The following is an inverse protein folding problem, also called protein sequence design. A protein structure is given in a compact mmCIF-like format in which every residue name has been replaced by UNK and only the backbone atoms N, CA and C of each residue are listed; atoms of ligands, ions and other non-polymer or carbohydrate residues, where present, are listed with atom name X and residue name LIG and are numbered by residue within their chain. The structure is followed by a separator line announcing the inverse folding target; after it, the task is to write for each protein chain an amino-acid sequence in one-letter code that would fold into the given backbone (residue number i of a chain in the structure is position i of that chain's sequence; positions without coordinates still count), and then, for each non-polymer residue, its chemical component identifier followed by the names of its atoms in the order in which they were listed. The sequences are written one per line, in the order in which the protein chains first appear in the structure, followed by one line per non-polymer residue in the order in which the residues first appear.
data_IF_699243628327
#
_entry.id   IF_699243628327
#
_cell.length_a   1.000
_cell.length_b   1.000
_cell.length_c   1.000
_cell.angle_alpha   90.00
_cell.angle_beta   90.00
_cell.angle_gamma   90.00
#
_symmetry.space_group_name_H-M   'P 1'
#
loop_
_entity.id
_entity.type
_entity.pdbx_description
1 polymer ?
#
# COMPACT_ATOMS: atom_id res chain seq x y z
N UNK A 1 -21.47 -8.64 23.42
CA UNK A 1 -22.57 -8.12 23.36
C UNK A 1 -22.64 -7.74 21.81
N UNK A 2 -24.15 -7.32 21.38
CA UNK A 2 -24.66 -6.87 20.13
C UNK A 2 -24.54 -5.85 19.92
N UNK A 3 -24.11 -4.57 19.04
CA UNK A 3 -24.30 -3.70 18.56
C UNK A 3 -25.53 -3.05 18.53
N UNK A 4 -26.61 -4.10 18.47
CA UNK A 4 -28.17 -3.68 17.70
C UNK A 4 -28.54 -2.59 18.29
N UNK A 5 -28.37 -2.07 19.16
CA UNK A 5 -29.05 -0.70 20.06
C UNK A 5 -28.64 0.63 19.99
N UNK A 6 -27.20 0.20 19.49
CA UNK A 6 -26.49 1.82 19.30
C UNK A 6 -25.90 1.97 18.01
N UNK A 7 -26.64 1.24 16.92
CA UNK A 7 -25.90 1.81 15.96
C UNK A 7 -26.93 2.80 15.08
N UNK A 8 -26.52 3.75 14.59
CA UNK A 8 -27.15 4.81 13.78
C UNK A 8 -26.53 4.61 12.37
N UNK A 9 -27.04 4.65 11.49
CA UNK A 9 -26.25 4.88 10.30
C UNK A 9 -26.12 5.65 9.28
N UNK A 10 -27.29 6.74 9.55
CA UNK A 10 -27.41 8.40 9.51
C UNK A 10 -25.93 9.08 10.22
N UNK A 11 -25.71 8.21 11.31
CA UNK A 11 -24.93 9.24 12.47
C UNK A 11 -23.49 9.00 11.78
N UNK A 12 -23.63 7.20 11.32
CA UNK A 12 -21.99 7.06 11.10
C UNK A 12 -21.68 7.46 9.51
N UNK A 13 -22.77 7.91 9.10
CA UNK A 13 -22.32 8.52 7.57
C UNK A 13 -21.72 9.71 7.72
N UNK A 14 -22.38 10.70 8.50
CA UNK A 14 -22.17 12.08 8.62
C UNK A 14 -20.80 12.15 9.17
N UNK A 15 -20.20 11.02 9.52
CA UNK A 15 -18.71 11.05 10.87
C UNK A 15 -17.91 10.41 9.74
N UNK A 16 -17.86 9.33 8.62
CA UNK A 16 -17.39 8.65 7.33
C UNK A 16 -17.19 10.28 6.71
N UNK A 17 -18.54 10.74 5.94
CA UNK A 17 -18.41 11.92 5.12
C UNK A 17 -17.16 12.64 5.89
N UNK A 18 -17.59 13.15 7.21
CA UNK A 18 -16.48 13.83 7.51
C UNK A 18 -14.83 13.97 7.82
N UNK A 19 -14.71 12.32 7.87
CA UNK A 19 -13.63 11.91 7.88
C UNK A 19 -12.84 12.25 6.30
N UNK A 20 -13.58 11.94 5.22
CA UNK A 20 -13.50 12.18 3.87
C UNK A 20 -13.47 13.38 3.78
N UNK A 21 -13.84 14.43 3.95
CA UNK A 21 -13.78 15.48 3.75
C UNK A 21 -12.34 16.61 4.35
N UNK A 22 -12.45 16.03 5.55
CA UNK A 22 -10.71 16.44 6.69
C UNK A 22 -9.84 15.91 5.70
N UNK A 23 -9.68 14.80 5.26
CA UNK A 23 -8.61 14.30 4.53
C UNK A 23 -7.80 14.54 3.18
N UNK A 24 -6.72 15.20 3.97
CA UNK A 24 -5.60 16.55 2.86
C UNK A 24 -4.63 15.47 2.37
N UNK A 25 -4.90 14.02 2.10
CA UNK A 25 -3.81 13.03 1.65
C UNK A 25 -4.00 13.17 0.34
N UNK A 26 -2.22 12.99 -0.24
CA UNK A 26 -2.41 13.57 -1.69
C UNK A 26 -1.94 11.94 -2.42
N UNK A 27 -2.20 11.10 -1.89
CA UNK A 27 -1.80 9.64 -1.85
C UNK A 27 -3.00 8.98 -3.47
N UNK A 28 -2.43 8.60 -4.02
CA UNK A 28 -3.63 8.30 -5.29
C UNK A 28 -4.74 7.20 -4.71
N UNK A 29 -4.05 6.30 -3.94
CA UNK A 29 -4.64 5.43 -3.36
C UNK A 29 -5.73 5.91 -2.38
N UNK A 30 -5.60 7.02 -1.97
CA UNK A 30 -7.01 7.75 -0.63
C UNK A 30 -7.80 8.50 -1.46
N UNK A 31 -7.68 8.79 -2.62
CA UNK A 31 -8.08 9.26 -3.64
C UNK A 31 -9.17 8.55 -4.27
N UNK A 32 -8.98 7.17 -4.58
CA UNK A 32 -9.52 6.21 -5.03
C UNK A 32 -10.20 5.51 -3.90
N UNK A 33 -10.18 5.35 -2.47
CA UNK A 33 -10.47 4.97 -1.67
C UNK A 33 -11.92 6.08 -1.08
N UNK A 34 -11.46 7.60 -1.07
CA UNK A 34 -12.84 8.35 -1.13
C UNK A 34 -14.00 8.43 -2.24
N UNK A 35 -13.58 8.13 -3.18
CA UNK A 35 -14.49 7.44 -4.41
C UNK A 35 -14.88 6.40 -4.31
N UNK A 36 -14.47 5.78 -4.11
CA UNK A 36 -15.10 4.47 -3.24
C UNK A 36 -16.28 4.62 -2.20
N UNK A 37 -16.07 5.06 -1.03
CA UNK A 37 -16.98 5.82 0.08
C UNK A 37 -17.94 6.52 -0.47
N UNK A 38 -18.09 7.79 -2.02
CA UNK A 38 -18.55 8.71 -2.14
C UNK A 38 -19.83 7.99 -3.11
N UNK A 39 -19.52 7.08 -3.67
CA UNK A 39 -20.12 5.98 -4.91
C UNK A 39 -20.92 4.78 -3.92
N UNK A 40 -20.52 4.56 -3.07
CA UNK A 40 -21.11 3.61 -2.65
C UNK A 40 -22.28 3.55 -1.18
N UNK A 41 -23.21 3.46 -1.05
CA UNK A 41 -23.99 3.88 0.20
C UNK A 41 -23.63 3.05 1.25
N UNK A 42 -23.03 3.12 2.65
CA UNK A 42 -22.81 2.75 3.49
C UNK A 42 -22.53 1.39 3.99
N UNK A 43 -22.51 0.25 2.99
CA UNK A 43 -21.90 -0.72 3.84
C UNK A 43 -20.52 -1.00 3.77
N UNK A 44 -20.42 -0.98 5.22
CA UNK A 44 -19.17 -0.91 6.10
C UNK A 44 -18.41 -2.33 5.99
N UNK A 45 -17.23 -1.95 5.21
CA UNK A 45 -16.42 -3.28 5.08
C UNK A 45 -15.60 -4.04 6.40
N UNK A 46 -15.23 -3.53 7.44
CA UNK A 46 -14.98 -4.56 8.42
C UNK A 46 -15.67 -4.73 9.40
N UNK A 47 -16.79 -4.52 9.51
CA UNK A 47 -17.58 -4.36 10.39
C UNK A 47 -18.80 -4.54 10.06
N UNK A 48 -19.72 -5.45 11.12
CA UNK A 48 -21.28 -5.99 10.80
C UNK A 48 -22.19 -5.68 12.20
N UNK A 49 -23.45 -6.00 11.97
CA UNK A 49 -24.17 -5.83 12.95
C UNK A 49 -23.27 -6.60 14.43
N UNK A 50 -22.94 -7.93 14.01
CA UNK A 50 -22.52 -8.65 14.94
C UNK A 50 -20.94 -7.95 16.14
N UNK A 51 -20.46 -7.08 15.19
CA UNK A 51 -18.98 -6.66 15.89
C UNK A 51 -17.89 -6.45 14.13
N UNK A 52 -16.79 -5.58 15.21
CA UNK A 52 -15.96 -6.22 13.59
C UNK A 52 -15.62 -7.39 13.30
N UNK A 53 -15.24 -7.73 11.96
CA UNK A 53 -14.62 -9.06 12.15
C UNK A 53 -13.23 -9.46 11.59
N UNK A 54 -13.25 -10.83 12.18
CA UNK A 54 -11.73 -11.35 12.02
C UNK A 54 -10.83 -11.06 10.92
N UNK A 55 -11.43 -10.67 9.68
CA UNK A 55 -10.70 -9.96 8.84
C UNK A 55 -10.00 -8.69 9.09
N UNK A 56 -10.89 -7.44 10.20
CA UNK A 56 -10.04 -6.25 10.64
C UNK A 56 -9.37 -6.58 11.44
N UNK A 57 -8.83 -7.34 12.43
CA UNK A 57 -7.93 -7.88 13.55
C UNK A 57 -6.52 -8.75 12.93
N UNK A 58 -7.14 -9.84 11.40
CA UNK A 58 -6.35 -10.50 10.88
C UNK A 58 -5.27 -8.84 10.07
N UNK A 59 -6.22 -8.02 9.55
CA UNK A 59 -4.77 -6.84 8.77
C UNK A 59 -4.53 -6.40 9.34
N UNK A 60 -4.59 -5.66 10.81
CA UNK A 60 -4.14 -5.05 11.57
C UNK A 60 -2.39 -5.87 12.13
N UNK A 61 -2.90 -7.12 12.36
CA UNK A 61 -1.74 -8.14 12.72
C UNK A 61 -0.68 -8.69 11.22
N UNK A 62 -1.15 -8.39 10.40
CA UNK A 62 -0.65 -8.56 9.18
C UNK A 62 0.68 -7.45 8.70
N UNK A 63 -0.52 -6.33 8.71
CA UNK A 63 0.60 -5.42 8.69
C UNK A 63 1.37 -4.80 10.16
N UNK A 64 0.80 -4.97 11.21
CA UNK A 64 2.40 -4.74 12.28
C UNK A 64 3.39 -5.21 12.07
N UNK A 65 3.65 -6.89 11.65
CA UNK A 65 4.15 -7.67 11.01
C UNK A 65 5.57 -7.63 9.70
N UNK A 66 4.63 -6.97 9.06
CA UNK A 66 5.02 -6.77 7.63
C UNK A 66 5.39 -5.70 7.13
N UNK A 67 5.05 -5.15 7.55
CA UNK A 67 5.61 -3.24 7.11
C UNK A 67 7.14 -3.05 7.65
N UNK A 68 7.52 -3.11 9.04
CA UNK A 68 9.27 -3.15 9.43
C UNK A 68 9.76 -4.20 7.87
N UNK A 69 9.84 -5.54 7.79
CA UNK A 69 10.24 -6.54 7.11
C UNK A 69 10.48 -5.39 5.72
N UNK A 70 9.17 -4.69 5.23
CA UNK A 70 9.33 -4.07 4.15
C UNK A 70 9.90 -2.98 4.07
N UNK A 71 10.44 -2.50 5.19
CA UNK A 71 11.11 -1.00 5.23
C UNK A 71 10.04 -0.02 5.07
N UNK A 72 8.37 0.27 5.47
CA UNK A 72 7.27 0.72 5.40
C UNK A 72 7.21 1.27 7.07
N UNK A 73 6.71 2.66 6.87
CA UNK A 73 6.64 3.30 8.06
C UNK A 73 5.14 3.01 8.53
N UNK A 74 5.04 2.33 9.83
CA UNK A 74 3.93 1.91 10.47
C UNK A 74 2.52 3.26 10.28
N UNK A 75 2.74 4.47 10.70
CA UNK A 75 2.25 5.43 10.64
C UNK A 75 1.32 5.89 9.44
N UNK A 76 2.25 5.33 8.16
CA UNK A 76 1.63 5.57 6.95
C UNK A 76 0.58 4.74 6.29
N UNK A 77 0.10 4.05 7.27
CA UNK A 77 -0.67 3.12 7.47
C UNK A 77 -1.78 3.03 8.40
N UNK A 78 -2.02 3.78 8.88
CA UNK A 78 -2.62 4.32 10.51
C UNK A 78 -2.27 3.43 11.36
N UNK A 79 -1.57 2.44 11.51
CA UNK A 79 -1.29 1.45 13.14
C UNK A 79 -2.00 1.59 14.18
N UNK A 80 -1.53 2.76 15.03
CA UNK A 80 -1.70 3.13 15.77
C UNK A 80 -3.11 3.40 16.05
N UNK A 81 -3.96 3.79 14.94
CA UNK A 81 -5.24 4.64 15.34
C UNK A 81 -6.33 3.17 14.73
N UNK A 82 -5.56 2.48 13.87
CA UNK A 82 -6.47 1.44 13.60
C UNK A 82 -6.77 0.27 15.61
N UNK A 83 -5.47 0.55 15.84
CA UNK A 83 -4.94 -0.14 17.26
C UNK A 83 -5.80 -0.04 17.90
N UNK A 84 -5.54 1.43 18.26
CA UNK A 84 -6.68 2.42 19.43
C UNK A 84 -8.17 2.08 19.33
N UNK A 85 -8.61 2.07 18.06
CA UNK A 85 -10.18 1.82 17.30
C UNK A 85 -10.73 0.64 17.65
N UNK A 86 -9.97 -0.59 17.51
CA UNK A 86 -10.36 -1.81 17.62
C UNK A 86 -9.90 -2.34 19.24
N UNK A 87 -8.99 -1.53 20.25
CA UNK A 87 -8.82 -1.89 21.73
C UNK A 87 -10.37 -1.26 22.12
N UNK A 88 -10.72 0.06 21.62
CA UNK A 88 -12.11 0.11 22.25
C UNK A 88 -13.11 -0.21 21.94
N UNK A 89 -13.23 -1.04 20.34
CA UNK A 89 -14.65 -2.04 20.25
C UNK A 89 -14.47 -3.46 20.71
N UNK A 90 -13.14 -4.04 21.03
CA UNK A 90 -13.26 -4.92 21.70
C UNK A 90 -13.83 -5.03 23.09
N UNK A 91 -13.44 -3.49 23.93
CA UNK A 91 -13.31 -3.43 25.05
C UNK A 91 -14.76 -2.77 25.66
N UNK A 92 -15.56 -2.45 24.23
CA UNK A 92 -16.98 -1.62 24.56
C UNK A 92 -16.57 -0.33 25.25
N UNK A 93 -15.57 0.45 24.73
CA UNK A 93 -15.22 0.88 25.79
C UNK A 93 -15.54 2.44 25.06
N UNK A 94 -16.49 2.75 24.61
CA UNK A 94 -17.03 3.86 23.79
C UNK A 94 -17.26 4.92 24.81
N UNK A 95 -17.94 4.70 25.51
CA UNK A 95 -18.11 6.25 26.85
C UNK A 95 -17.46 6.15 27.61
N UNK A 96 -16.28 4.97 27.74
CA UNK A 96 -15.06 5.58 28.88
C UNK A 96 -13.99 6.75 28.53
N UNK A 97 -13.99 6.88 26.88
CA UNK A 97 -13.17 8.00 25.84
C UNK A 97 -13.96 8.99 25.30
N UNK A 98 -15.51 8.89 25.59
CA UNK A 98 -15.96 10.51 25.41
C UNK A 98 -16.24 10.04 23.49
N UNK A 99 -15.85 8.99 23.04
CA UNK A 99 -16.14 8.38 21.94
C UNK A 99 -17.91 8.16 21.31
N UNK A 100 -18.04 8.14 20.18
CA UNK A 100 -19.58 7.17 20.41
C UNK A 100 -19.05 5.94 19.54
N UNK A 101 -19.67 4.85 19.52
CA UNK A 101 -19.65 3.80 18.47
C UNK A 101 -19.56 4.33 16.97
N UNK A 102 -20.56 5.21 16.91
CA UNK A 102 -21.21 5.22 15.71
C UNK A 102 -19.62 6.72 15.00
N UNK A 103 -19.30 7.00 15.87
CA UNK A 103 -17.95 7.99 15.75
C UNK A 103 -16.64 6.86 15.10
N UNK A 104 -16.74 5.95 16.13
CA UNK A 104 -15.61 4.69 15.99
C UNK A 104 -15.32 4.26 14.47
N UNK A 105 -16.79 2.91 14.58
CA UNK A 105 -16.79 2.37 13.30
C UNK A 105 -16.48 2.65 12.32
N UNK A 106 -17.52 3.87 11.95
CA UNK A 106 -16.93 4.61 10.57
C UNK A 106 -15.17 4.81 10.27
N UNK A 107 -14.67 5.38 11.46
CA UNK A 107 -13.25 6.01 11.23
C UNK A 107 -12.38 4.63 11.22
N UNK A 108 -12.66 3.41 11.99
CA UNK A 108 -11.86 2.24 11.36
C UNK A 108 -12.22 1.42 10.47
N UNK A 109 -13.15 1.67 9.76
CA UNK A 109 -13.44 1.47 8.67
C UNK A 109 -12.81 1.65 7.48
N UNK A 110 -12.81 3.03 7.73
CA UNK A 110 -12.32 4.29 6.62
C UNK A 110 -10.47 3.81 6.46
N UNK A 111 -10.07 3.98 7.86
CA UNK A 111 -8.49 3.17 8.04
C UNK A 111 -8.01 2.09 7.74
N UNK A 112 -8.68 0.91 7.93
CA UNK A 112 -8.54 -0.31 7.90
C UNK A 112 -8.69 -0.05 6.01
N UNK A 113 -9.44 0.59 4.98
CA UNK A 113 -9.63 0.16 3.73
C UNK A 113 -8.47 1.32 3.14
N UNK A 114 -7.99 2.16 3.71
CA UNK A 114 -6.74 2.92 3.50
C UNK A 114 -5.49 2.55 3.37
N UNK A 115 -5.10 1.51 4.49
CA UNK A 115 -4.34 0.59 4.85
C UNK A 115 -4.22 -0.49 4.08
N UNK A 116 -5.31 -0.67 3.63
CA UNK A 116 -5.41 -2.12 2.64
C UNK A 116 -4.72 -1.58 1.37
N UNK A 117 -5.76 -0.54 0.80
CA UNK A 117 -5.38 -0.14 -0.56
C UNK A 117 -3.91 0.47 -0.70
N UNK A 118 -3.35 1.33 0.33
CA UNK A 118 -2.00 1.85 0.09
C UNK A 118 -0.76 0.53 -0.03
N UNK A 119 -1.39 -0.36 0.93
CA UNK A 119 -0.28 -1.62 1.18
C UNK A 119 -0.46 -2.32 -0.19
N UNK A 120 -1.84 -2.95 -0.80
CA UNK A 120 -1.71 -3.82 -1.60
C UNK A 120 -1.25 -2.89 -3.06
N UNK A 121 -1.50 -2.03 -3.06
CA UNK A 121 -0.95 -0.68 -4.01
C UNK A 121 0.25 -0.75 -4.32
N UNK A 122 1.09 -0.20 -3.41
CA UNK A 122 2.58 -0.21 -3.39
C UNK A 122 3.45 -0.93 -2.82
N UNK A 123 2.97 -2.26 -2.58
CA UNK A 123 3.73 -3.74 -2.64
C UNK A 123 3.55 -4.30 -4.21
N UNK A 124 2.30 -3.91 -4.95
CA UNK A 124 2.42 -4.42 -6.36
C UNK A 124 2.63 -3.23 -7.56
N UNK A 125 2.98 -2.15 -7.51
CA UNK A 125 3.66 -1.24 -8.29
C UNK A 125 4.61 -0.04 -7.49
N UNK A 126 4.86 -0.32 -6.40
CA UNK A 126 5.49 0.64 -5.47
C UNK A 126 4.72 2.15 -4.81
N UNK A 127 5.64 2.52 -4.30
CA UNK A 127 5.02 4.21 -3.69
C UNK A 127 5.49 5.07 -3.87
N UNK A 128 6.43 4.74 -5.09
CA UNK A 128 7.15 6.30 -5.71
C UNK A 128 6.80 6.19 -7.26
N UNK A 129 6.53 6.40 -8.15
CA UNK A 129 6.26 7.05 -9.21
C UNK A 129 8.03 7.09 -9.81
N UNK A 130 8.51 6.54 -10.78
CA UNK A 130 9.75 6.51 -11.47
C UNK A 130 9.62 7.59 -12.02
N UNK A 131 8.58 7.61 -13.09
CA UNK A 131 8.36 8.44 -14.14
C UNK A 131 8.32 10.03 -13.73
N UNK A 132 7.86 10.47 -12.47
CA UNK A 132 7.66 11.76 -11.95
C UNK A 132 8.83 11.87 -10.86
N UNK A 133 9.87 11.09 -10.38
CA UNK A 133 10.67 11.52 -9.65
C UNK A 133 11.98 11.57 -10.63
N UNK A 134 12.34 10.49 -11.92
CA UNK A 134 13.71 10.44 -12.80
C UNK A 134 13.16 11.61 -13.74
N UNK A 135 12.33 11.53 -14.20
CA UNK A 135 11.97 12.44 -15.49
C UNK A 135 12.31 14.06 -15.54
N UNK A 136 13.16 14.54 -14.48
CA UNK A 136 13.18 15.85 -14.57
C UNK A 136 14.82 15.90 -14.10
N UNK A 137 15.70 15.31 -15.14
CA UNK A 137 16.80 15.23 -14.19
C UNK A 137 17.61 16.05 -15.29
N UNK A 138 17.31 16.29 -16.57
CA UNK A 138 17.98 17.08 -17.66
C UNK A 138 17.23 18.55 -18.32
N UNK A 139 17.87 19.64 -18.40
CA UNK A 139 17.32 20.27 -18.82
C UNK A 139 17.41 20.36 -20.65
N UNK A 140 16.35 20.93 -21.41
CA UNK A 140 16.91 20.96 -22.38
C UNK A 140 17.39 22.03 -22.95
N UNK A 141 18.36 21.54 -24.33
CA UNK A 141 19.09 22.72 -24.40
C UNK A 141 18.38 23.78 -24.89
N UNK A 142 17.44 23.88 -25.60
CA UNK A 142 16.58 24.93 -26.25
C UNK A 142 15.63 25.75 -25.28
N UNK A 143 16.29 25.65 -23.52
CA UNK A 143 14.93 26.21 -22.48
C UNK A 143 13.60 25.84 -22.32
N UNK A 144 13.34 24.79 -22.88
CA UNK A 144 11.61 24.29 -23.56
C UNK A 144 11.71 23.25 -22.25
N UNK A 145 12.24 23.23 -21.33
CA UNK A 145 11.88 21.87 -20.26
C UNK A 145 12.84 21.20 -19.91
N UNK A 146 12.68 20.01 -19.43
CA UNK A 146 13.56 18.69 -18.88
C UNK A 146 13.26 17.66 -20.34
N UNK A 147 14.69 17.34 -20.62
CA UNK A 147 14.52 15.87 -21.39
C UNK A 147 14.36 14.75 -20.28
N UNK A 148 13.77 14.01 -20.88
CA UNK A 148 13.43 12.47 -19.96
C UNK A 148 15.71 11.72 -20.34
N UNK A 149 16.22 11.67 -19.41
CA UNK A 149 17.40 10.74 -19.02
C UNK A 149 17.21 9.45 -19.38
N UNK A 150 15.92 8.76 -18.83
CA UNK A 150 15.79 7.50 -18.87
C UNK A 150 14.43 7.15 -19.30
N UNK A 151 13.86 6.24 -20.08
CA UNK A 151 12.50 6.30 -20.40
C UNK A 151 12.37 4.82 -19.35
N UNK A 152 12.04 5.18 -18.27
CA UNK A 152 11.16 3.89 -16.98
C UNK A 152 10.18 3.91 -18.07
N UNK A 153 9.64 3.09 -18.15
CA UNK A 153 8.47 2.46 -18.96
C UNK A 153 8.08 1.23 -17.45
N UNK A 154 7.16 2.12 -16.54
CA UNK A 154 6.51 0.98 -15.22
C UNK A 154 5.27 1.16 -15.51
N UNK A 155 4.59 0.26 -15.35
CA UNK A 155 3.57 -0.79 -15.46
C UNK A 155 2.54 0.74 -14.58
N UNK A 156 1.56 1.10 -14.86
CA UNK A 156 0.61 2.13 -13.87
C UNK A 156 -0.25 1.07 -13.11
N UNK A 157 -0.58 1.91 -12.05
CA UNK A 157 -1.38 0.92 -10.75
C UNK A 157 -2.77 0.65 -11.52
N UNK A 158 -2.99 0.00 -11.18
CA UNK A 158 -4.63 -0.67 -11.57
C UNK A 158 -4.96 -0.49 -10.17
N UNK A 159 -5.49 0.62 -9.65
CA UNK A 159 -6.52 0.97 -8.66
C UNK A 159 -7.50 -0.33 -8.50
N UNK A 160 -8.63 -0.26 -9.65
CA UNK A 160 -9.28 -1.13 -9.36
C UNK A 160 -9.59 -2.42 -9.35
N UNK A 161 -8.46 -2.76 -9.27
CA UNK A 161 -8.49 -4.48 -8.96
C UNK A 161 -8.52 -4.46 -7.24
N UNK A 162 -7.63 -3.70 -6.30
CA UNK A 162 -7.65 -3.83 -5.07
C UNK A 162 -9.34 -3.31 -4.25
N UNK A 163 -9.88 -2.44 -5.15
CA UNK A 163 -10.92 -1.85 -4.94
C UNK A 163 -12.18 -3.37 -5.06
N UNK A 164 -11.97 -4.18 -5.69
CA UNK A 164 -12.67 -5.25 -6.32
C UNK A 164 -12.59 -6.59 -5.13
N UNK A 165 -11.25 -6.78 -4.86
CA UNK A 165 -10.81 -7.46 -3.37
C UNK A 165 -11.75 -6.94 -2.32
N UNK A 166 -11.83 -5.71 -1.82
CA UNK A 166 -12.48 -5.40 -0.85
C UNK A 166 -13.63 -6.21 -0.31
N UNK A 167 -14.36 -6.54 -1.21
CA UNK A 167 -15.46 -7.13 -1.22
C UNK A 167 -15.47 -8.29 -1.83
N UNK A 168 -14.38 -8.96 -2.12
CA UNK A 168 -13.82 -10.77 -2.01
C UNK A 168 -13.71 -10.98 -1.20
N UNK A 169 -13.85 -12.61 -0.98
CA UNK A 169 -13.65 -13.45 0.12
C UNK A 169 -11.81 -13.89 0.10
N UNK A 170 -11.22 -13.72 -1.51
CA UNK A 170 -10.36 -13.49 -1.24
C UNK A 170 -9.25 -12.45 -0.65
N UNK A 171 -9.84 -11.43 -0.51
CA UNK A 171 -9.32 -9.88 -0.10
C UNK A 171 -8.29 -10.09 0.62
N UNK A 172 -8.05 -11.18 1.95
CA UNK A 172 -6.81 -11.15 2.52
C UNK A 172 -5.86 -12.03 2.03
N UNK A 173 -5.81 -12.94 0.91
CA UNK A 173 -5.12 -13.81 -0.08
C UNK A 173 -4.22 -12.71 -1.03
N UNK A 174 -4.98 -11.87 -1.31
CA UNK A 174 -4.50 -11.02 -2.27
C UNK A 174 -3.68 -9.51 -1.46
N UNK A 175 -3.82 -9.60 0.16
CA UNK A 175 -3.08 -8.80 0.98
C UNK A 175 -1.61 -9.23 1.00
N UNK A 176 -1.97 -10.61 1.27
CA UNK A 176 -0.61 -11.73 1.52
C UNK A 176 0.21 -11.58 0.30
N UNK A 177 -0.19 -12.04 -0.94
CA UNK A 177 0.13 -12.24 -2.56
C UNK A 177 0.35 -10.93 -2.98
N UNK A 178 0.88 -9.81 -2.20
CA UNK A 178 0.81 -8.59 -2.90
C UNK A 178 2.57 -8.26 -2.91
N UNK A 179 3.28 -8.57 -2.02
CA UNK A 179 4.31 -8.16 -2.00
C UNK A 179 5.38 -8.65 -2.69
N UNK A 180 6.40 -8.85 -3.92
CA UNK A 180 7.31 -9.23 -4.34
C UNK A 180 8.10 -10.32 -3.59
N UNK A 181 8.03 -11.38 -4.08
CA UNK A 181 7.98 -12.94 -3.96
C UNK A 181 9.82 -13.30 -4.32
N UNK A 182 10.20 -12.62 -5.01
CA UNK A 182 11.86 -12.97 -5.46
C UNK A 182 13.13 -12.80 -5.19
N UNK A 183 14.20 -13.93 -5.43
CA UNK A 183 15.22 -13.74 -4.37
C UNK A 183 15.90 -12.66 -4.30
N UNK A 184 16.16 -11.51 -5.00
CA UNK A 184 16.65 -9.89 -4.70
C UNK A 184 15.83 -9.27 -3.39
N UNK A 185 14.73 -9.37 -3.70
CA UNK A 185 13.84 -8.59 -2.92
C UNK A 185 13.95 -9.53 -1.37
N UNK A 186 13.55 -10.78 -1.05
CA UNK A 186 14.21 -11.39 0.01
C UNK A 186 15.68 -11.56 0.41
N UNK A 187 16.81 -10.61 -0.43
CA UNK A 187 17.92 -10.69 0.04
C UNK A 187 17.86 -9.52 0.85
N UNK A 188 17.02 -8.13 0.03
CA UNK A 188 17.00 -6.77 0.46
C UNK A 188 16.46 -6.73 1.42
N UNK A 189 15.33 -7.59 2.41
CA UNK A 189 14.62 -7.88 3.09
C UNK A 189 15.58 -8.40 4.78
N UNK A 190 16.25 -9.32 4.15
CA UNK A 190 17.23 -9.85 5.19
C UNK A 190 18.63 -8.95 5.24
N UNK A 191 19.11 -8.09 4.88
CA UNK A 191 19.95 -6.99 4.97
C UNK A 191 19.64 -6.11 5.75
N UNK A 192 18.18 -5.91 5.74
CA UNK A 192 17.43 -4.55 6.25
C UNK A 192 17.13 -4.54 7.59
N UNK A 193 17.31 -6.08 8.25
CA UNK A 193 16.97 -6.68 9.06
C UNK A 193 18.24 -6.73 9.72
N UNK A 194 19.64 -6.63 9.41
CA UNK A 194 20.92 -7.03 9.92
C UNK A 194 21.65 -5.67 9.84
N UNK A 195 21.69 -4.25 9.43
CA UNK A 195 22.02 -3.12 8.96
C UNK A 195 21.46 -2.88 9.99
N UNK A 196 22.70 -1.84 10.71
CA UNK A 196 22.25 -1.09 11.91
C UNK A 196 22.44 0.57 10.63
N UNK A 197 23.56 0.23 9.92
CA UNK A 197 24.48 2.06 9.57
C UNK A 197 22.70 2.97 8.31
N UNK A 198 22.73 3.88 8.71
CA UNK A 198 21.83 4.56 8.16
C UNK A 198 21.95 4.94 6.84
N UNK A 199 23.29 5.17 5.99
CA UNK A 199 23.30 5.28 4.85
C UNK A 199 23.14 4.02 3.63
N UNK A 200 23.57 2.69 4.62
CA UNK A 200 23.06 1.34 4.07
C UNK A 200 21.92 1.25 4.43
N UNK A 201 21.03 1.42 5.11
CA UNK A 201 19.54 0.86 5.55
C UNK A 201 19.09 1.74 4.11
N UNK A 202 19.45 3.10 4.02
CA UNK A 202 18.73 4.15 2.82
C UNK A 202 18.59 3.36 1.39
N UNK A 203 20.32 3.21 1.38
CA UNK A 203 20.25 2.21 -0.13
C UNK A 203 19.54 1.19 -0.06
N UNK A 204 19.17 -0.06 0.69
CA UNK A 204 18.40 -0.96 0.87
C UNK A 204 16.98 -0.28 0.82
N UNK A 205 16.60 0.35 1.07
CA UNK A 205 15.12 1.01 1.49
C UNK A 205 14.77 1.37 -0.22
N UNK A 206 15.85 2.21 -0.68
CA UNK A 206 15.53 2.47 -2.06
C UNK A 206 15.34 1.28 -3.41
N UNK A 207 16.52 0.24 -2.96
CA UNK A 207 16.66 -1.10 -3.67
C UNK A 207 15.21 -1.76 -3.72
N UNK A 208 14.74 -1.86 -2.74
CA UNK A 208 13.07 -2.39 -2.33
C UNK A 208 12.43 -1.97 -2.83
N UNK A 209 11.98 -0.35 -3.01
CA UNK A 209 11.16 0.50 -3.68
C UNK A 209 11.43 0.04 -4.84
N UNK A 210 12.67 -0.12 -6.07
CA UNK A 210 12.76 -0.07 -7.42
C UNK A 210 12.21 -1.91 -7.65
N UNK A 211 12.44 -2.16 -6.75
CA UNK A 211 12.09 -4.20 -6.85
C UNK A 211 10.69 -4.17 -6.46
N UNK A 212 9.90 -3.16 -6.28
CA UNK A 212 8.18 -3.25 -6.60
C UNK A 212 7.79 -2.79 -7.85
N UNK A 213 8.90 -1.95 -8.73
CA UNK A 213 8.42 -1.59 -10.06
C UNK A 213 8.27 -2.63 -11.28
N UNK A 214 7.46 -3.00 -11.76
CA UNK A 214 6.97 -3.55 -12.87
C UNK A 214 7.59 -3.06 -14.17
N UNK A 215 8.71 -3.32 -14.52
CA UNK A 215 9.13 -2.74 -15.61
C UNK A 215 8.28 -3.34 -16.90
N UNK A 216 7.69 -2.68 -17.53
CA UNK A 216 7.86 -3.00 -18.94
C UNK A 216 8.90 -3.66 -19.69
N UNK A 217 7.96 -4.58 -20.22
CA UNK A 217 9.46 -5.89 -21.22
C UNK A 217 8.66 -5.45 -22.57
N UNK A 218 9.62 -4.92 -23.52
CA UNK A 218 9.31 -5.02 -24.72
C UNK A 218 8.72 -6.59 -24.73
N UNK A 219 7.59 -6.61 -25.49
CA UNK A 219 6.75 -7.89 -26.09
C UNK A 219 7.40 -8.57 -27.34
N UNK A 220 8.19 -10.06 -27.36
CA UNK A 220 8.49 -11.08 -28.33
C UNK A 220 9.81 -10.78 -28.22
N UNK A 221 10.57 -10.51 -27.31
CA UNK A 221 11.80 -10.84 -26.90
C UNK A 221 12.24 -12.19 -26.50
N UNK A 222 13.08 -13.52 -27.07
CA UNK A 222 13.41 -14.30 -25.96
C UNK A 222 14.73 -14.01 -25.71
N UNK A 223 15.48 -13.26 -25.78
CA UNK A 223 16.93 -13.33 -25.39
C UNK A 223 16.97 -11.34 -24.90
N UNK A 224 18.18 -11.28 -23.64
CA UNK A 224 18.13 -9.74 -23.43
C UNK A 224 19.57 -9.98 -23.04
N UNK A 225 20.32 -8.94 -23.45
CA UNK A 225 21.57 -8.27 -22.68
C UNK A 225 21.48 -7.51 -21.93
N UNK A 226 22.26 -7.55 -20.71
CA UNK A 226 21.99 -6.92 -20.00
C UNK A 226 23.36 -6.16 -19.40
N UNK A 227 23.55 -5.06 -19.52
CA UNK A 227 24.81 -4.70 -18.86
C UNK A 227 25.37 -4.06 -18.09
N UNK A 228 25.44 -4.20 -16.81
CA UNK A 228 25.97 -3.63 -15.95
C UNK A 228 27.84 -2.81 -16.04
N UNK A 229 27.79 -1.63 -15.99
CA UNK A 229 28.59 -0.44 -16.26
C UNK A 229 29.48 -0.30 -15.07
N UNK A 230 28.73 -0.46 -13.85
CA UNK A 230 29.37 0.02 -12.38
C UNK A 230 30.53 -1.43 -12.20
N UNK A 231 29.80 -2.14 -12.94
CA UNK A 231 30.41 -3.62 -12.35
C UNK A 231 31.21 -4.31 -13.64
N UNK A 232 31.42 -4.04 -14.74
CA UNK A 232 32.06 -4.36 -15.86
C UNK A 232 31.25 -6.06 -16.46
N UNK A 233 29.88 -5.95 -15.83
CA UNK A 233 29.68 -7.35 -16.40
C UNK A 233 28.64 -7.43 -17.08
N UNK A 234 28.38 -7.90 -18.22
CA UNK A 234 27.55 -8.07 -19.22
C UNK A 234 26.55 -9.73 -18.90
N UNK A 235 26.00 -9.77 -19.35
CA UNK A 235 24.82 -10.55 -18.95
C UNK A 235 23.95 -11.56 -20.32
N UNK A 236 24.33 -12.25 -20.89
CA UNK A 236 22.81 -12.80 -21.88
C UNK A 236 21.76 -13.67 -21.08
N UNK A 237 20.55 -13.21 -20.68
CA UNK A 237 19.57 -14.27 -20.36
C UNK A 237 18.40 -14.22 -21.35
N UNK A 238 18.52 -15.96 -21.51
CA UNK A 238 17.58 -16.26 -22.09
C UNK A 238 16.71 -16.54 -21.31
N UNK A 239 15.50 -17.69 -22.15
CA UNK A 239 14.30 -17.49 -21.01
C UNK A 239 14.16 -18.65 -20.33
N UNK A 240 14.96 -19.58 -20.52
CA UNK A 240 15.62 -20.70 -19.36
C UNK A 240 16.94 -20.89 -18.50
N UNK A 241 17.58 -19.49 -19.11
CA UNK A 241 19.03 -19.84 -18.32
C UNK A 241 19.42 -18.26 -18.18
N UNK A 242 20.02 -17.63 -17.55
CA UNK A 242 21.03 -16.96 -17.23
C UNK A 242 22.82 -17.59 -17.75
N UNK A 243 23.09 -16.98 -18.84
CA UNK A 243 24.17 -17.13 -19.33
C UNK A 243 25.82 -16.23 -18.85
N UNK A 244 26.42 -16.51 -18.17
CA UNK A 244 28.02 -15.73 -17.85
C UNK A 244 28.29 -14.76 -19.04
#
# INVERSE_FOLDING_TARGET
GTFVHALDTTEQWQYLTHFIDADTSKWEADKVVHKYYAERTHEPLWYARAGVTDQADSLLSQLQRELPSHGLNPDAFFLSEIESDLDIVHKLAFDSVGQSINEVLPRLDYHLTKAYVRYTIGQRYGFVRPDKVFNHLDYKTDGTGYARLFDYEVKAPDYEEPLKKLTSPDRMTYLQTSAPTYILYKTLQSQLARTKDTTECQKILANLERCRWQMTRPEGRSHQVVVNIPALQLWAVCPDSVLP
#
